data_IF_558998013171
#
_entry.id   IF_558998013171
#
_cell.length_a   1.000
_cell.length_b   1.000
_cell.length_c   1.000
_cell.angle_alpha   90.00
_cell.angle_beta   90.00
_cell.angle_gamma   90.00
#
_symmetry.space_group_name_H-M   'P 1'
#
loop_
_entity.id
_entity.type
_entity.pdbx_description
1 polymer ?
#
# COMPACT_ATOMS: atom_id res chain seq x y z
N UNK A 1 -59.10 19.33 -30.30
CA UNK A 1 -58.49 18.20 -29.03
C UNK A 1 -56.99 17.66 -30.16
N UNK A 2 -55.83 18.41 -29.36
CA UNK A 2 -54.25 18.28 -30.07
C UNK A 2 -54.09 17.38 -28.57
N UNK A 3 -53.48 15.97 -28.63
CA UNK A 3 -52.90 15.48 -27.73
C UNK A 3 -51.27 15.41 -27.99
N UNK A 4 -51.04 15.54 -26.98
CA UNK A 4 -48.81 15.68 -27.52
C UNK A 4 -48.28 14.12 -27.50
N UNK A 5 -47.56 13.96 -28.44
CA UNK A 5 -47.20 12.69 -28.43
C UNK A 5 -45.70 13.22 -26.93
N UNK A 6 -45.81 12.10 -26.12
CA UNK A 6 -44.68 11.64 -25.67
C UNK A 6 -43.39 11.00 -25.82
N UNK A 7 -42.34 11.58 -26.69
CA UNK A 7 -41.45 10.54 -27.00
C UNK A 7 -40.65 10.26 -25.89
N UNK A 8 -40.58 8.83 -25.56
CA UNK A 8 -39.91 7.96 -25.05
C UNK A 8 -38.58 7.43 -24.95
N UNK A 9 -37.78 8.13 -24.56
CA UNK A 9 -36.59 7.85 -24.83
C UNK A 9 -36.46 6.46 -24.47
N UNK A 10 -36.01 5.60 -25.77
CA UNK A 10 -36.42 3.92 -25.18
C UNK A 10 -34.38 4.17 -24.91
N UNK A 11 -34.10 3.87 -23.91
CA UNK A 11 -32.99 2.90 -23.72
C UNK A 11 -32.74 1.95 -24.29
N UNK A 12 -31.75 2.07 -24.82
CA UNK A 12 -31.03 0.70 -25.71
C UNK A 12 -30.74 -0.44 -24.76
N UNK A 13 -31.05 -1.30 -24.91
CA UNK A 13 -30.49 -2.48 -24.00
C UNK A 13 -29.57 -2.75 -24.97
N UNK A 14 -28.39 -3.16 -24.33
CA UNK A 14 -26.98 -3.68 -25.16
C UNK A 14 -26.91 -5.51 -24.93
N UNK A 15 -27.00 -5.79 -26.16
CA UNK A 15 -26.75 -7.30 -25.72
C UNK A 15 -24.87 -7.53 -25.51
N UNK A 16 -24.91 -8.76 -24.67
CA UNK A 16 -23.91 -9.32 -24.21
C UNK A 16 -22.36 -9.38 -25.62
N UNK A 17 -23.35 -9.85 -26.72
CA UNK A 17 -22.45 -10.08 -28.22
C UNK A 17 -21.83 -9.09 -28.87
N UNK A 18 -22.54 -7.40 -28.57
CA UNK A 18 -22.12 -6.10 -28.91
C UNK A 18 -21.27 -5.34 -28.00
N UNK A 19 -20.79 -6.30 -26.94
CA UNK A 19 -19.47 -5.36 -26.07
C UNK A 19 -18.42 -5.50 -26.59
N UNK A 20 -17.57 -5.10 -26.73
CA UNK A 20 -16.39 -5.00 -27.90
C UNK A 20 -15.96 -5.61 -26.39
N UNK A 21 -15.39 -6.66 -26.63
CA UNK A 21 -14.49 -7.19 -24.99
C UNK A 21 -12.99 -7.83 -25.27
N UNK A 22 -12.82 -7.81 -27.00
CA UNK A 22 -11.41 -7.81 -26.99
C UNK A 22 -10.91 -6.51 -27.28
N UNK A 23 -11.49 -5.68 -27.16
CA UNK A 23 -11.04 -3.53 -27.54
C UNK A 23 -10.64 -3.62 -25.57
N UNK A 24 -11.38 -4.24 -24.66
CA UNK A 24 -11.39 -3.58 -23.47
C UNK A 24 -10.09 -5.00 -22.96
N UNK A 25 -10.27 -5.64 -23.38
CA UNK A 25 -8.77 -6.42 -22.87
C UNK A 25 -7.23 -5.92 -23.42
N UNK A 26 -7.50 -5.38 -24.60
CA UNK A 26 -6.19 -5.00 -24.86
C UNK A 26 -5.67 -3.61 -24.49
N UNK A 27 -6.90 -2.56 -23.77
CA UNK A 27 -6.46 -1.78 -22.78
C UNK A 27 -6.52 -2.28 -21.00
N UNK A 28 -6.97 -3.26 -20.92
CA UNK A 28 -6.92 -3.76 -19.53
C UNK A 28 -5.09 -4.36 -19.47
N UNK A 29 -4.35 -4.77 -20.77
CA UNK A 29 -3.48 -4.99 -20.65
C UNK A 29 -2.08 -4.50 -20.73
N UNK A 30 -2.80 -3.29 -21.71
CA UNK A 30 -2.00 -1.77 -21.45
C UNK A 30 -1.79 -1.28 -19.90
N UNK A 31 -2.70 -1.41 -19.19
CA UNK A 31 -2.98 -0.49 -18.10
C UNK A 31 -2.05 -1.29 -16.77
N UNK A 32 -2.36 -3.16 -16.90
CA UNK A 32 -1.71 -3.46 -15.88
C UNK A 32 0.09 -3.62 -16.65
N UNK A 33 0.36 -3.29 -17.39
CA UNK A 33 2.02 -3.45 -18.18
C UNK A 33 2.12 -1.98 -17.37
N UNK A 34 1.34 -1.23 -17.64
CA UNK A 34 2.49 0.57 -17.20
C UNK A 34 2.14 0.62 -15.51
N UNK A 35 1.06 -0.29 -14.84
CA UNK A 35 1.17 -0.49 -13.72
C UNK A 35 2.37 -1.19 -13.17
N UNK A 36 2.59 -2.51 -13.91
CA UNK A 36 4.37 -3.08 -13.10
C UNK A 36 5.24 -2.76 -13.56
N UNK A 37 5.62 -1.63 -14.81
CA UNK A 37 6.41 -0.49 -15.10
C UNK A 37 6.30 0.52 -13.71
N UNK A 38 5.66 0.84 -13.87
CA UNK A 38 5.53 2.20 -12.44
C UNK A 38 6.12 1.66 -11.20
N UNK A 39 5.77 0.28 -10.78
CA UNK A 39 5.95 -0.03 -9.43
C UNK A 39 7.47 -1.17 -9.83
N UNK A 40 8.28 -1.34 -10.56
CA UNK A 40 9.16 -2.18 -11.07
C UNK A 40 9.97 -1.77 -9.82
N UNK A 41 10.45 -0.78 -9.78
CA UNK A 41 11.76 -0.45 -8.06
C UNK A 41 11.20 -1.24 -6.66
N UNK A 42 9.78 -1.35 -6.82
CA UNK A 42 9.65 -2.28 -5.10
C UNK A 42 10.00 -3.65 -5.65
N UNK A 43 10.21 -4.13 -6.85
CA UNK A 43 10.84 -5.73 -6.95
C UNK A 43 11.94 -5.41 -5.61
N UNK A 44 13.13 -3.69 -6.35
CA UNK A 44 14.24 -4.00 -5.85
C UNK A 44 14.02 -3.77 -4.11
N UNK A 45 13.32 -3.74 -3.82
CA UNK A 45 13.56 -3.54 -2.07
C UNK A 45 12.14 -4.36 -1.39
N UNK A 46 11.64 -5.62 -2.49
CA UNK A 46 10.62 -6.65 -1.88
C UNK A 46 11.29 -7.29 -0.65
N UNK A 47 12.53 -7.69 -0.73
CA UNK A 47 13.30 -8.40 0.16
C UNK A 47 13.40 -7.50 1.65
N UNK A 48 13.82 -6.03 1.51
CA UNK A 48 13.34 -5.45 2.62
C UNK A 48 12.22 -4.88 3.33
N UNK A 49 11.15 -5.10 2.35
CA UNK A 49 9.93 -4.58 2.52
C UNK A 49 9.18 -6.24 3.21
N UNK A 50 9.78 -7.42 3.33
CA UNK A 50 9.10 -8.29 3.85
C UNK A 50 10.07 -8.57 5.32
N UNK A 51 11.52 -7.81 4.77
CA UNK A 51 12.17 -7.89 6.17
C UNK A 51 11.65 -7.13 7.41
N UNK A 52 10.57 -5.98 7.09
CA UNK A 52 10.41 -4.95 8.02
C UNK A 52 8.67 -5.68 8.07
N UNK A 53 8.11 -6.13 7.16
CA UNK A 53 6.77 -6.53 7.39
C UNK A 53 6.20 -7.89 8.46
N UNK A 54 7.37 -8.88 8.19
CA UNK A 54 7.43 -9.67 8.91
C UNK A 54 8.71 -10.77 8.82
N UNK A 55 9.54 -10.13 9.63
CA UNK A 55 11.14 -10.20 10.36
C UNK A 55 10.58 -11.97 10.58
N UNK A 56 9.69 -12.08 10.93
CA UNK A 56 9.58 -13.62 11.62
C UNK A 56 10.14 -14.81 10.83
N UNK A 57 9.64 -14.28 9.24
CA UNK A 57 9.33 -15.52 8.63
C UNK A 57 10.55 -15.42 7.35
N UNK A 58 11.20 -14.46 7.74
CA UNK A 58 12.69 -14.23 6.79
C UNK A 58 13.70 -15.27 7.43
N UNK A 59 14.16 -15.68 6.19
CA UNK A 59 15.44 -16.79 5.88
C UNK A 59 16.40 -15.83 6.65
N UNK A 60 17.17 -16.68 7.83
CA UNK A 60 17.82 -15.65 8.46
C UNK A 60 19.38 -15.30 7.47
N UNK A 61 19.82 -16.57 6.44
CA UNK A 61 20.70 -16.75 5.39
C UNK A 61 20.64 -15.21 4.34
N UNK A 62 19.38 -15.20 4.15
CA UNK A 62 18.83 -14.17 2.95
C UNK A 62 18.94 -12.96 3.61
N UNK A 63 18.99 -12.63 4.56
CA UNK A 63 19.19 -11.09 4.88
C UNK A 63 20.56 -10.72 5.45
N UNK A 64 20.98 -8.99 4.97
CA UNK A 64 22.02 -8.64 5.35
C UNK A 64 22.50 -9.24 6.41
N UNK A 65 24.25 -9.62 6.00
CA UNK A 65 25.22 -10.16 7.07
C UNK A 65 24.83 -9.25 8.50
N UNK A 66 25.00 -7.59 8.24
CA UNK A 66 24.78 -7.06 9.29
C UNK A 66 23.18 -7.31 10.37
N UNK A 67 22.60 -7.88 9.73
CA UNK A 67 21.39 -7.63 10.06
C UNK A 67 20.69 -8.92 10.66
N UNK A 68 22.19 -10.22 10.43
CA UNK A 68 21.45 -11.39 10.84
C UNK A 68 20.97 -11.67 12.63
N UNK A 69 22.13 -11.26 13.04
CA UNK A 69 22.09 -11.28 14.74
C UNK A 69 20.74 -10.83 15.24
N UNK A 70 20.31 -9.72 14.86
CA UNK A 70 18.90 -9.05 15.87
C UNK A 70 18.15 -9.80 15.14
N UNK A 71 18.18 -10.02 13.54
CA UNK A 71 16.67 -11.10 13.26
C UNK A 71 16.46 -12.33 13.87
N UNK A 72 17.69 -12.86 14.45
CA UNK A 72 17.44 -14.61 15.07
C UNK A 72 17.15 -14.07 16.30
N UNK A 73 17.45 -13.28 16.64
CA UNK A 73 17.30 -12.88 18.33
C UNK A 73 15.67 -12.39 18.65
N UNK A 74 15.51 -11.61 17.28
CA UNK A 74 13.60 -11.20 17.18
C UNK A 74 13.10 -11.90 16.74
N UNK A 75 13.55 -13.18 15.85
CA UNK A 75 12.92 -14.30 16.23
C UNK A 75 12.45 -15.28 17.61
N UNK A 76 13.39 -15.60 18.07
CA UNK A 76 13.71 -16.00 19.21
C UNK A 76 12.66 -15.17 20.48
N UNK A 77 12.25 -13.87 20.08
CA UNK A 77 11.31 -13.27 21.26
C UNK A 77 9.69 -13.48 20.68
N UNK A 78 9.29 -14.24 21.26
CA UNK A 78 7.64 -14.31 21.57
C UNK A 78 6.74 -13.93 21.12
N UNK A 79 7.29 -12.32 22.00
CA UNK A 79 6.53 -10.70 22.57
C UNK A 79 6.62 -10.34 20.90
N UNK A 80 7.71 -10.69 20.31
CA UNK A 80 7.28 -9.68 18.99
C UNK A 80 7.45 -10.85 17.91
N UNK A 81 7.39 -11.80 17.70
CA UNK A 81 6.74 -12.62 16.52
C UNK A 81 5.53 -12.40 17.06
N UNK A 82 4.59 -12.35 18.28
CA UNK A 82 2.91 -12.42 18.44
C UNK A 82 2.90 -11.50 17.60
N UNK A 83 3.72 -10.17 18.29
CA UNK A 83 2.91 -8.52 17.41
C UNK A 83 2.95 -8.75 15.91
N UNK A 84 4.21 -9.68 15.34
CA UNK A 84 3.76 -9.37 13.66
C UNK A 84 3.08 -10.36 13.11
N UNK A 85 2.68 -11.53 13.60
CA UNK A 85 1.70 -12.51 13.74
C UNK A 85 0.04 -12.24 13.63
N UNK A 86 0.07 -11.03 14.67
CA UNK A 86 -1.57 -10.42 15.33
C UNK A 86 -1.89 -9.77 14.52
N UNK A 87 -1.17 -8.72 12.96
CA UNK A 87 -1.71 -7.42 12.52
C UNK A 87 -1.26 -6.52 13.43
N UNK A 88 -0.89 -6.17 14.27
CA UNK A 88 -0.31 -5.34 14.78
C UNK A 88 0.33 -4.36 13.93
N UNK A 89 -0.18 -2.84 14.20
CA UNK A 89 0.40 -1.57 13.91
C UNK A 89 2.23 -1.63 13.76
N UNK A 90 2.15 -2.01 12.27
CA UNK A 90 3.80 -2.29 12.56
C UNK A 90 4.91 -0.66 12.88
N UNK A 91 4.11 0.41 12.89
CA UNK A 91 4.56 1.44 13.64
C UNK A 91 4.74 1.26 14.88
N UNK A 92 3.91 1.15 15.45
CA UNK A 92 4.02 0.42 17.16
C UNK A 92 5.12 -0.18 17.42
N UNK A 93 4.86 -1.34 16.73
CA UNK A 93 5.79 -2.74 17.05
C UNK A 93 6.92 -2.03 16.73
N UNK A 94 7.56 -1.48 16.01
CA UNK A 94 8.83 -1.09 15.20
C UNK A 94 9.37 0.04 16.66
N UNK A 95 8.49 1.01 16.62
CA UNK A 95 8.60 1.84 17.82
C UNK A 95 9.36 0.99 19.39
N UNK A 96 8.48 0.18 19.85
CA UNK A 96 8.96 -0.40 20.57
C UNK A 96 10.13 -1.46 20.57
N UNK A 97 10.67 -1.70 19.59
CA UNK A 97 11.99 -2.55 19.55
C UNK A 97 13.08 -1.79 19.25
N UNK A 98 13.42 -1.62 20.63
CA UNK A 98 14.46 -0.95 20.88
C UNK A 98 15.37 -1.47 21.18
N UNK A 99 15.43 -2.96 21.61
CA UNK A 99 16.76 -3.46 21.32
C UNK A 99 17.01 -4.41 20.02
N UNK A 100 16.94 -4.09 18.81
CA UNK A 100 16.94 -4.10 17.43
C UNK A 100 17.36 -3.11 16.97
N UNK A 101 18.07 -2.47 17.23
CA UNK A 101 18.56 -0.65 16.59
C UNK A 101 18.69 -0.78 15.35
N UNK A 102 19.44 -2.17 14.49
CA UNK A 102 19.81 -2.02 12.68
C UNK A 102 18.73 -2.15 12.23
N UNK A 103 17.82 -3.52 12.57
CA UNK A 103 16.78 -3.99 11.95
C UNK A 103 15.65 -2.40 12.08
N UNK A 104 15.35 -1.62 13.47
CA UNK A 104 14.80 -0.87 13.68
C UNK A 104 14.87 0.54 12.69
N UNK A 105 16.09 0.51 12.26
CA UNK A 105 16.57 1.79 11.39
C UNK A 105 16.35 1.48 9.80
N UNK A 106 15.95 0.45 9.63
CA UNK A 106 15.77 0.23 8.41
C UNK A 106 14.48 -0.22 8.41
N UNK A 107 13.86 -0.70 9.17
CA UNK A 107 12.60 -0.18 9.46
C UNK A 107 11.73 1.21 9.08
N UNK A 108 12.59 2.34 9.91
CA UNK A 108 12.42 3.57 9.42
C UNK A 108 12.06 3.83 8.27
N UNK A 109 13.19 3.31 7.53
CA UNK A 109 13.45 3.48 6.32
C UNK A 109 12.56 3.28 5.35
N UNK A 110 12.08 1.97 5.26
CA UNK A 110 10.64 1.68 4.93
C UNK A 110 9.51 2.35 5.06
N UNK A 111 9.45 2.67 6.22
CA UNK A 111 8.03 3.14 6.79
C UNK A 111 8.17 4.32 6.32
N UNK A 112 8.84 5.48 6.24
CA UNK A 112 9.01 7.00 5.57
C UNK A 112 9.25 6.33 4.01
N UNK A 113 9.16 5.60 3.03
CA UNK A 113 9.33 5.67 1.69
C UNK A 113 8.38 6.92 0.83
N UNK A 114 6.95 6.68 1.73
CA UNK A 114 5.77 7.70 1.45
C UNK A 114 5.42 8.62 2.10
N UNK A 115 6.70 9.03 3.29
CA UNK A 115 6.71 10.13 3.86
C UNK A 115 6.32 11.33 3.24
N UNK A 116 6.93 11.42 1.65
CA UNK A 116 6.40 13.12 1.42
C UNK A 116 5.34 12.96 0.96
N UNK A 117 4.53 11.55 0.54
CA UNK A 117 2.92 11.88 0.90
C UNK A 117 2.10 11.65 1.75
N UNK A 118 2.87 11.79 2.74
CA UNK A 118 2.45 11.35 4.54
C UNK A 118 2.48 12.68 4.97
N UNK A 119 3.22 13.64 4.57
CA UNK A 119 3.21 14.97 4.61
C UNK A 119 2.19 15.90 4.22
N UNK A 120 2.37 15.79 2.49
CA UNK A 120 1.40 16.54 2.31
C UNK A 120 -0.18 15.70 2.72
N UNK A 121 -0.33 14.93 2.60
CA UNK A 121 -1.69 14.43 3.68
C UNK A 121 -1.81 15.69 4.71
N UNK A 122 -1.40 14.99 5.59
CA UNK A 122 -1.11 16.07 6.92
C UNK A 122 -1.61 17.24 6.37
N UNK A 123 -0.26 18.09 5.60
CA UNK A 123 -0.59 19.53 5.57
C UNK A 123 -1.82 20.33 4.72
N UNK A 124 -2.50 19.28 3.74
CA UNK A 124 -3.87 19.32 3.20
C UNK A 124 -4.98 19.31 3.83
N UNK A 125 -4.92 18.31 4.98
CA UNK A 125 -5.86 17.90 5.87
C UNK A 125 -5.50 19.24 7.11
N UNK A 126 -4.43 19.95 7.39
CA UNK A 126 -4.84 21.12 8.31
C UNK A 126 -5.17 22.13 7.71
N UNK A 127 -4.59 22.51 6.28
CA UNK A 127 -5.44 23.55 5.27
C UNK A 127 -6.90 23.73 5.45
N UNK A 128 -7.47 22.09 4.68
CA UNK A 128 -8.89 21.95 4.96
C UNK A 128 -9.54 22.36 6.18
N UNK A 129 -8.74 21.68 7.47
CA UNK A 129 -9.77 22.06 9.10
C UNK A 129 -9.39 23.94 8.88
N UNK A 130 -8.51 24.60 8.71
CA UNK A 130 -8.04 25.62 8.97
C UNK A 130 -9.34 26.78 8.31
N UNK A 131 -9.14 26.31 6.45
CA UNK A 131 -10.10 27.01 5.70
C UNK A 131 -11.91 26.76 6.38
N UNK A 132 -12.11 25.65 6.70
CA UNK A 132 -13.72 25.23 7.23
C UNK A 132 -13.75 25.80 8.57
N UNK A 133 -12.87 26.21 9.28
CA UNK A 133 -12.91 27.16 10.61
C UNK A 133 -13.30 28.25 10.41
N UNK A 134 -12.62 28.92 9.28
CA UNK A 134 -12.63 30.79 9.05
C UNK A 134 -14.11 30.60 8.18
N UNK A 135 -14.85 29.68 7.70
CA UNK A 135 -16.05 29.82 6.72
C UNK A 135 -17.01 30.28 7.30
N UNK A 136 -17.37 31.05 8.24
CA UNK A 136 -18.93 31.63 8.52
C UNK A 136 -19.20 32.55 7.51
#
# INVERSE_FOLDING_TARGET
>A
MSSPEKSSAAGKEVKPEQIPTVSFSGILDGLLQEFANRFQDFEKISATIRLVASPHLVETESAPLHLQMELVELKNNEQFVKKFTEESDLLDTWKSAVEYPQLRELARSILVLFGSTYLCEAAFSRMKYLKNKYRT
#
